data_IF_313974430933
#
_entry.id   IF_313974430933
#
_cell.length_a   1.000
_cell.length_b   1.000
_cell.length_c   1.000
_cell.angle_alpha   90.00
_cell.angle_beta   90.00
_cell.angle_gamma   90.00
#
_symmetry.space_group_name_H-M   'P 1'
#
loop_
_entity.id
_entity.type
_entity.pdbx_description
1 polymer ?
#
# COMPACT_ATOMS: atom_id res chain seq x y z
N UNK A 1 5.52 40.99 2.92
CA UNK A 1 4.88 40.93 4.14
C UNK A 1 3.70 42.11 4.14
N UNK A 2 4.00 43.31 4.63
CA UNK A 2 3.04 44.36 4.51
C UNK A 2 2.43 44.94 3.53
N UNK A 3 3.04 44.72 2.08
CA UNK A 3 1.77 44.56 0.98
C UNK A 3 0.64 43.33 1.06
N UNK A 4 0.76 42.40 1.50
CA UNK A 4 -0.04 41.32 1.26
C UNK A 4 -1.41 41.10 2.31
N UNK A 5 -1.32 42.00 3.46
CA UNK A 5 -1.86 41.82 4.50
C UNK A 5 -2.37 42.80 5.19
N UNK A 6 -3.63 43.51 5.21
CA UNK A 6 -4.16 44.79 5.36
C UNK A 6 -4.16 44.54 7.07
N UNK A 7 -3.54 45.53 7.65
CA UNK A 7 -3.36 46.71 9.38
C UNK A 7 -2.03 45.66 10.01
N UNK A 8 -1.09 44.90 8.44
CA UNK A 8 0.06 44.55 9.61
C UNK A 8 1.10 45.19 9.86
N UNK A 9 1.90 45.55 10.82
CA UNK A 9 3.08 45.86 11.52
C UNK A 9 4.21 44.90 11.34
N UNK A 10 4.61 45.40 10.81
CA UNK A 10 6.65 44.44 10.63
C UNK A 10 7.84 44.88 11.43
N UNK A 11 7.91 44.31 12.39
CA UNK A 11 9.51 45.16 12.84
C UNK A 11 10.02 43.70 12.61
N UNK A 12 11.43 44.11 12.40
CA UNK A 12 13.20 43.38 12.38
C UNK A 12 14.06 43.93 13.26
N UNK A 13 14.66 42.76 13.73
CA UNK A 13 15.85 42.67 13.95
C UNK A 13 16.71 41.91 13.57
N UNK A 14 18.17 42.17 13.37
CA UNK A 14 19.10 41.27 12.85
C UNK A 14 19.80 40.93 14.13
N UNK A 15 19.85 39.77 14.04
CA UNK A 15 20.90 38.84 15.17
C UNK A 15 21.80 37.64 14.51
N UNK A 16 23.28 37.60 15.48
CA UNK A 16 24.03 37.04 15.26
C UNK A 16 23.77 35.32 14.72
N UNK A 17 24.75 34.49 14.54
CA UNK A 17 24.29 33.08 14.21
C UNK A 17 24.63 32.28 15.36
N UNK A 18 24.35 32.90 16.43
CA UNK A 18 24.57 32.56 18.19
C UNK A 18 23.62 31.65 18.39
N UNK A 19 23.14 30.36 18.74
CA UNK A 19 22.03 29.80 19.43
C UNK A 19 21.40 30.39 20.77
N UNK A 20 21.92 30.84 21.21
CA UNK A 20 21.59 31.48 22.75
C UNK A 20 21.29 33.22 22.65
N UNK A 21 21.79 33.45 21.52
CA UNK A 21 21.36 35.01 21.14
C UNK A 21 20.09 35.07 20.34
N UNK A 22 19.78 33.72 19.30
CA UNK A 22 18.65 33.57 18.85
C UNK A 22 17.37 33.64 19.50
N UNK A 23 17.93 32.59 20.23
CA UNK A 23 17.18 31.95 21.20
C UNK A 23 16.46 33.04 22.45
N UNK A 24 17.45 34.15 23.07
CA UNK A 24 16.90 35.16 23.55
C UNK A 24 15.87 36.50 22.84
N UNK A 25 16.22 36.59 21.78
CA UNK A 25 15.62 37.14 20.70
C UNK A 25 13.98 36.65 20.55
N UNK A 26 13.86 35.50 20.32
CA UNK A 26 12.73 34.64 19.90
C UNK A 26 11.25 34.60 21.08
N UNK A 27 11.97 34.44 22.43
CA UNK A 27 11.61 34.63 23.57
C UNK A 27 11.42 36.00 23.96
N UNK A 28 11.71 36.66 23.16
CA UNK A 28 11.47 37.92 23.85
C UNK A 28 10.40 38.78 23.05
N UNK A 29 10.17 38.19 21.49
CA UNK A 29 9.50 37.99 20.43
C UNK A 29 7.71 37.47 20.88
N UNK A 30 8.28 36.19 21.28
CA UNK A 30 7.26 35.44 22.09
C UNK A 30 6.20 35.85 23.32
N UNK A 31 7.12 36.53 24.02
CA UNK A 31 6.60 37.18 24.79
C UNK A 31 5.46 38.10 24.76
N UNK A 32 5.78 39.24 23.54
CA UNK A 32 5.14 40.42 23.40
C UNK A 32 3.21 40.13 22.32
N UNK A 33 2.47 40.24 23.02
CA UNK A 33 1.11 40.02 23.36
C UNK A 33 0.48 40.17 21.09
N UNK A 34 1.59 41.33 21.23
CA UNK A 34 1.03 41.41 19.75
C UNK A 34 1.91 41.25 18.26
N UNK A 35 2.85 40.58 18.78
CA UNK A 35 3.45 39.51 17.77
C UNK A 35 2.90 38.26 17.58
N UNK A 36 2.15 38.24 16.41
CA UNK A 36 1.14 36.54 16.17
C UNK A 36 2.38 35.77 15.24
N UNK A 37 3.30 36.07 14.43
CA UNK A 37 4.09 35.27 13.46
C UNK A 37 5.50 35.86 13.66
N UNK A 38 6.47 34.76 13.99
CA UNK A 38 8.17 34.96 13.35
C UNK A 38 8.55 34.30 12.57
N UNK A 39 8.87 35.16 11.76
CA UNK A 39 9.61 34.60 10.14
C UNK A 39 11.36 34.64 10.68
N UNK A 40 12.37 33.66 10.90
CA UNK A 40 13.84 33.82 10.71
C UNK A 40 13.81 33.25 9.22
N UNK A 41 14.99 33.93 8.81
CA UNK A 41 15.75 33.73 7.72
C UNK A 41 16.99 33.20 8.04
N UNK A 42 17.76 32.66 7.32
CA UNK A 42 18.88 32.34 7.40
C UNK A 42 19.06 31.11 8.41
N UNK A 43 20.35 30.27 8.66
CA UNK A 43 21.12 29.52 10.07
C UNK A 43 20.37 28.29 9.64
N UNK A 44 19.63 27.67 8.41
CA UNK A 44 18.89 26.57 8.33
C UNK A 44 19.57 25.35 7.69
N UNK A 45 20.81 25.68 7.29
CA UNK A 45 21.46 24.73 6.52
C UNK A 45 21.88 23.71 7.30
N UNK A 46 23.05 23.32 6.45
CA UNK A 46 24.27 22.11 7.43
C UNK A 46 25.07 22.43 7.51
N UNK A 47 25.28 23.65 7.34
CA UNK A 47 26.73 24.70 7.82
C UNK A 47 26.98 24.03 9.41
N UNK A 48 28.02 24.12 10.11
CA UNK A 48 28.39 24.56 11.61
C UNK A 48 27.75 25.84 12.47
N UNK A 49 27.44 26.81 11.78
CA UNK A 49 26.77 28.02 12.40
C UNK A 49 25.45 28.11 11.95
N UNK A 50 24.63 27.07 11.08
CA UNK A 50 23.00 27.03 10.95
C UNK A 50 22.56 26.54 11.85
N UNK A 51 22.70 27.44 13.21
CA UNK A 51 21.43 26.63 13.96
C UNK A 51 19.93 27.34 14.52
N UNK A 52 19.65 28.10 13.69
CA UNK A 52 18.43 28.60 13.37
C UNK A 52 17.51 27.89 13.83
N UNK A 53 17.25 25.78 13.39
CA UNK A 53 16.31 25.15 14.18
C UNK A 53 16.21 24.28 15.55
N UNK A 54 17.44 24.60 15.81
CA UNK A 54 18.21 24.45 17.30
C UNK A 54 17.67 25.07 18.35
N UNK A 55 18.07 26.43 18.10
CA UNK A 55 17.52 27.57 18.72
C UNK A 55 15.45 27.45 18.79
N UNK A 56 15.07 27.21 17.23
CA UNK A 56 13.48 28.03 17.64
C UNK A 56 13.12 26.50 18.17
N UNK A 57 13.67 25.10 18.18
CA UNK A 57 12.91 24.04 18.30
C UNK A 57 12.12 23.87 19.81
N UNK A 58 13.57 24.22 20.92
CA UNK A 58 13.40 24.62 22.83
C UNK A 58 12.78 25.35 22.46
N UNK A 59 12.11 26.59 21.97
CA UNK A 59 11.04 27.01 22.75
C UNK A 59 9.57 26.71 21.78
N UNK A 60 9.39 25.67 21.23
CA UNK A 60 7.97 25.65 20.53
C UNK A 60 7.21 24.49 21.63
N UNK A 61 5.51 24.78 21.94
CA UNK A 61 5.24 24.12 23.04
C UNK A 61 4.65 22.70 21.68
N UNK A 62 4.07 23.08 20.59
CA UNK A 62 3.82 22.23 19.90
C UNK A 62 4.65 22.66 18.16
N UNK A 63 5.73 21.31 17.79
CA UNK A 63 6.06 21.37 16.61
C UNK A 63 4.92 21.28 15.12
N UNK A 64 4.58 21.92 14.09
CA UNK A 64 3.84 22.17 12.90
C UNK A 64 4.63 21.18 12.44
N UNK A 65 4.98 19.89 11.69
CA UNK A 65 5.69 19.38 11.09
C UNK A 65 5.35 19.26 9.11
N UNK A 66 3.61 19.32 9.63
CA UNK A 66 3.40 19.81 7.87
C UNK A 66 3.56 20.87 7.24
N UNK A 67 3.76 21.76 8.12
CA UNK A 67 3.65 23.44 7.45
C UNK A 67 5.17 22.46 7.03
N UNK A 68 6.56 22.49 7.64
CA UNK A 68 8.05 22.33 7.41
C UNK A 68 7.62 21.57 6.19
N UNK A 69 7.12 20.56 6.04
CA UNK A 69 7.10 19.57 5.14
C UNK A 69 6.00 20.00 3.63
N UNK A 70 5.19 21.25 4.02
CA UNK A 70 4.18 21.63 2.56
C UNK A 70 5.46 22.71 1.99
N UNK A 71 6.11 23.62 3.24
CA UNK A 71 7.38 24.35 2.37
C UNK A 71 8.27 23.89 1.71
N UNK A 72 9.01 22.30 2.07
CA UNK A 72 9.66 21.64 1.71
C UNK A 72 9.12 20.98 0.28
N UNK A 73 7.98 20.41 0.05
CA UNK A 73 7.82 19.97 -0.95
C UNK A 73 7.19 21.19 -2.16
N UNK A 74 7.14 22.10 -1.96
CA UNK A 74 7.40 23.51 -2.83
C UNK A 74 8.21 23.94 -3.26
N UNK A 75 9.16 23.84 -2.34
CA UNK A 75 10.88 24.31 -2.42
C UNK A 75 10.98 23.38 -3.45
N UNK A 76 11.20 22.37 -3.42
CA UNK A 76 11.83 21.25 -4.08
C UNK A 76 11.40 21.28 -5.64
N UNK A 77 10.21 21.45 -5.89
CA UNK A 77 9.62 21.68 -7.24
C UNK A 77 10.78 23.00 -8.06
N UNK A 78 11.25 24.17 -6.97
CA UNK A 78 11.83 25.18 -7.37
C UNK A 78 12.96 24.80 -7.78
N UNK A 79 13.45 24.22 -6.63
CA UNK A 79 15.24 23.62 -6.63
C UNK A 79 15.58 22.60 -6.02
N UNK A 80 16.01 21.32 -6.29
CA UNK A 80 16.77 20.09 -5.80
C UNK A 80 17.31 20.19 -4.29
N UNK A 81 18.24 22.01 -4.31
CA UNK A 81 18.57 22.59 -3.08
C UNK A 81 17.76 22.58 -1.94
N UNK A 82 16.80 22.71 -1.75
CA UNK A 82 15.93 22.77 -0.92
C UNK A 82 15.73 21.83 -0.22
N UNK A 83 16.03 20.47 -0.78
CA UNK A 83 15.93 19.95 0.28
C UNK A 83 17.06 19.43 1.30
N UNK A 84 18.44 20.32 1.41
CA UNK A 84 18.94 20.81 2.31
C UNK A 84 19.10 21.58 3.37
N UNK A 85 17.80 22.34 3.79
CA UNK A 85 17.00 23.12 4.56
C UNK A 85 16.66 22.29 5.75
N UNK A 86 17.01 22.44 7.12
CA UNK A 86 16.48 21.72 8.19
C UNK A 86 15.48 22.92 8.63
N UNK A 87 14.60 24.13 8.35
CA UNK A 87 14.03 24.92 8.53
C UNK A 87 12.70 24.24 9.52
N UNK A 88 12.50 24.79 11.08
CA UNK A 88 11.46 24.27 11.65
C UNK A 88 10.03 25.29 11.31
N UNK A 89 9.00 24.77 11.49
CA UNK A 89 7.29 25.10 12.10
C UNK A 89 6.97 24.94 13.64
N UNK A 90 6.09 25.83 13.81
CA UNK A 90 5.95 25.59 15.19
C UNK A 90 5.01 26.94 16.24
N UNK A 91 4.19 26.23 17.13
CA UNK A 91 3.87 27.12 17.62
C UNK A 91 4.38 27.50 19.07
N UNK A 92 4.27 28.58 19.84
CA UNK A 92 5.26 29.22 21.11
C UNK A 92 4.03 30.11 21.56
N UNK A 93 3.33 30.00 22.52
CA UNK A 93 2.48 30.51 23.06
C UNK A 93 1.45 30.79 22.61
N UNK A 94 1.02 32.01 21.95
CA UNK A 94 0.40 32.52 20.76
C UNK A 94 1.06 32.99 19.73
N UNK A 95 2.12 32.43 19.40
CA UNK A 95 2.92 33.44 18.16
C UNK A 95 3.24 31.82 17.50
N UNK A 96 3.31 32.11 15.91
CA UNK A 96 3.58 30.87 14.81
C UNK A 96 5.12 31.28 14.31
N UNK A 97 5.99 30.12 14.76
CA UNK A 97 7.69 30.58 14.53
C UNK A 97 7.29 29.87 12.88
N UNK A 98 8.24 30.67 11.51
CA UNK A 98 8.29 29.66 10.69
C UNK A 98 9.81 30.06 10.36
N UNK A 99 11.11 29.24 10.46
CA UNK A 99 12.23 29.36 9.82
C UNK A 99 12.37 29.32 8.11
N UNK A 100 12.89 29.97 7.77
CA UNK A 100 12.77 29.93 6.12
C UNK A 100 14.74 30.00 5.73
N UNK A 101 14.91 29.47 5.12
CA UNK A 101 16.43 29.53 4.35
C UNK A 101 16.59 31.53 4.24
N UNK A 102 18.09 31.12 4.12
CA UNK A 102 18.79 32.88 4.34
C UNK A 102 18.95 33.35 2.75
N UNK A 103 18.68 32.91 1.53
CA UNK A 103 18.24 33.56 -0.01
C UNK A 103 17.43 34.34 -0.08
N UNK A 104 17.45 35.82 -0.32
CA UNK A 104 16.10 36.50 -0.94
C UNK A 104 15.37 35.46 -1.37
N UNK A 105 15.47 35.11 -2.77
CA UNK A 105 14.97 33.55 -3.38
C UNK A 105 13.86 33.00 -3.13
N UNK A 106 14.85 32.53 -2.14
CA UNK A 106 14.13 31.11 -1.08
C UNK A 106 13.33 31.54 -0.29
N UNK A 107 13.46 33.00 1.00
CA UNK A 107 12.65 33.38 1.45
C UNK A 107 11.50 33.87 0.77
N UNK A 108 11.28 34.51 -0.45
CA UNK A 108 10.50 35.31 -1.07
C UNK A 108 9.19 33.63 -1.45
N UNK A 109 9.80 32.65 -1.88
CA UNK A 109 9.59 31.48 -2.63
C UNK A 109 8.61 30.90 -1.13
N UNK A 110 9.42 30.49 0.02
CA UNK A 110 8.47 29.98 1.07
C UNK A 110 7.59 30.82 1.60
N UNK A 111 7.84 32.42 1.45
CA UNK A 111 6.99 33.24 2.09
C UNK A 111 5.43 32.90 1.13
N UNK A 112 5.46 33.47 0.07
CA UNK A 112 4.64 32.78 -1.09
C UNK A 112 3.75 31.44 -0.45
N UNK A 113 4.51 30.33 -0.53
CA UNK A 113 4.27 29.32 -0.53
C UNK A 113 2.86 29.11 0.94
N UNK A 114 3.24 29.73 2.28
CA UNK A 114 2.30 30.15 3.07
C UNK A 114 1.27 31.01 3.32
N UNK A 115 2.00 32.25 1.92
CA UNK A 115 0.90 33.54 2.25
C UNK A 115 -0.47 33.18 2.67
N UNK A 116 -1.29 31.90 2.26
CA UNK A 116 -2.76 32.20 2.31
C UNK A 116 -2.71 31.15 3.71
N UNK A 117 -1.99 30.61 3.88
CA UNK A 117 -2.53 30.05 5.03
C UNK A 117 -2.19 30.99 6.55
N UNK A 118 -1.45 31.83 6.50
CA UNK A 118 -1.04 32.21 7.45
C UNK A 118 -2.26 33.38 8.25
N UNK A 119 -3.52 34.00 7.68
CA UNK A 119 -3.83 34.72 8.61
C UNK A 119 -4.95 33.44 8.99
N UNK A 120 -5.36 32.48 8.40
CA UNK A 120 -6.14 30.93 9.20
C UNK A 120 -5.92 30.24 10.46
N UNK A 121 -4.19 30.57 10.53
CA UNK A 121 -3.20 29.77 11.12
C UNK A 121 -3.06 30.82 12.54
N UNK A 122 -3.09 31.75 12.35
CA UNK A 122 -2.83 32.90 13.17
C UNK A 122 -4.69 33.05 13.93
N UNK A 123 -5.33 33.07 13.53
CA UNK A 123 -6.87 32.64 14.37
C UNK A 123 -6.85 31.37 14.84
N UNK A 124 -6.37 30.66 14.09
CA UNK A 124 -6.33 29.07 15.14
C UNK A 124 -5.37 29.41 16.66
N UNK A 125 -4.45 29.65 16.54
CA UNK A 125 -3.67 29.62 17.50
C UNK A 125 -3.82 30.95 18.72
N UNK A 126 -4.97 31.82 18.03
CA UNK A 126 -5.40 33.33 19.04
C UNK A 126 -7.01 32.82 19.59
N UNK A 127 -7.52 31.21 19.25
CA UNK A 127 -8.67 31.11 19.43
C UNK A 127 -9.73 32.07 19.05
N UNK A 128 -9.59 32.84 18.26
CA UNK A 128 -10.60 33.42 17.47
C UNK A 128 -11.74 32.89 16.78
N UNK A 129 -12.71 32.18 17.19
CA UNK A 129 -13.67 31.83 17.02
C UNK A 129 -14.56 32.13 15.86
N UNK A 130 -14.66 33.47 15.99
CA UNK A 130 -15.16 34.17 15.03
C UNK A 130 -14.92 34.41 13.40
N UNK A 131 -13.28 34.43 13.58
CA UNK A 131 -12.48 34.82 12.41
C UNK A 131 -12.46 33.18 11.72
N UNK A 132 -12.09 32.28 12.71
CA UNK A 132 -11.83 30.59 12.46
C UNK A 132 -13.15 30.40 11.78
N UNK A 133 -14.38 30.76 12.28
CA UNK A 133 -15.69 30.46 11.55
C UNK A 133 -16.07 30.95 10.38
N UNK A 134 -15.34 32.31 10.53
CA UNK A 134 -15.06 33.09 9.30
C UNK A 134 -14.56 32.37 7.53
N UNK A 135 -12.98 32.00 8.34
CA UNK A 135 -12.51 31.64 7.22
C UNK A 135 -12.77 29.79 7.11
N UNK A 136 -13.56 29.23 7.75
CA UNK A 136 -13.77 27.90 7.67
C UNK A 136 -15.10 28.05 6.59
N UNK A 137 -16.12 28.95 7.29
CA UNK A 137 -17.00 29.12 5.88
C UNK A 137 -16.88 29.87 4.57
N UNK A 138 -15.00 30.42 4.42
CA UNK A 138 -14.53 30.96 3.25
C UNK A 138 -14.33 29.95 2.61
N UNK A 139 -12.93 29.07 3.40
CA UNK A 139 -12.80 27.78 3.11
C UNK A 139 -14.04 27.19 2.19
N UNK A 140 -14.55 27.08 3.31
CA UNK A 140 -15.92 26.01 2.90
C UNK A 140 -16.47 26.87 1.80
N UNK A 141 -16.65 28.20 1.51
CA UNK A 141 -17.20 28.34 0.56
C UNK A 141 -16.84 28.63 -0.77
N UNK A 142 -15.32 28.40 -0.46
CA UNK A 142 -14.65 27.98 -2.08
C UNK A 142 -14.54 26.83 -2.35
N UNK A 143 -14.59 25.68 -1.71
CA UNK A 143 -15.51 24.74 -1.37
C UNK A 143 -16.58 24.01 -1.76
N UNK A 144 -17.46 25.16 -1.35
CA UNK A 144 -18.66 25.48 -1.38
C UNK A 144 -18.72 26.19 -3.07
N UNK A 145 -19.11 26.44 -4.08
CA UNK A 145 -20.11 26.04 -4.58
C UNK A 145 -20.96 24.99 -3.65
N UNK A 146 -22.19 26.48 -2.70
CA UNK A 146 -23.08 25.97 -1.89
C UNK A 146 -23.92 25.29 -3.34
N UNK A 147 -23.88 24.06 -3.20
CA UNK A 147 -25.03 23.13 -3.00
C UNK A 147 -25.31 23.24 -2.02
N UNK A 148 -26.21 24.26 -1.38
CA UNK A 148 -27.48 23.99 -0.45
C UNK A 148 -27.79 22.97 -1.64
N UNK A 149 -28.71 22.06 -0.91
CA UNK A 149 -29.13 20.98 -1.40
C UNK A 149 -30.35 21.68 -1.63
N UNK A 150 -30.80 22.65 -2.27
CA UNK A 150 -32.48 22.84 -2.24
C UNK A 150 -33.36 22.14 -2.07
N UNK A 151 -33.21 20.12 -2.30
CA UNK A 151 -34.08 19.78 -2.43
C UNK A 151 -33.85 19.28 -0.33
N UNK A 152 -34.66 19.94 -0.09
CA UNK A 152 -35.71 19.73 1.08
C UNK A 152 -35.97 17.79 1.47
N UNK A 153 -35.07 16.92 1.45
CA UNK A 153 -35.28 15.97 1.69
C UNK A 153 -36.34 15.75 2.33
N UNK A 154 -37.15 14.77 2.36
CA UNK A 154 -38.16 14.64 3.93
C UNK A 154 -38.75 15.03 4.59
N UNK A 155 -39.23 16.26 3.20
CA UNK A 155 -40.39 17.35 3.60
C UNK A 155 -42.13 17.26 2.32
N UNK A 156 -41.58 16.31 1.51
CA UNK A 156 -43.03 15.91 0.80
C UNK A 156 -43.70 14.77 1.78
N UNK A 157 -44.89 14.44 1.65
CA UNK A 157 -45.75 13.61 2.17
C UNK A 157 -45.32 11.74 1.17
N UNK A 158 -45.62 11.06 2.32
CA UNK A 158 -45.06 9.50 2.19
C UNK A 158 -45.73 9.17 0.79
N UNK A 159 -46.02 9.88 -0.61
CA UNK A 159 -46.08 9.21 -1.52
C UNK A 159 -44.93 10.31 -2.38
N UNK A 160 -43.70 11.22 -2.31
CA UNK A 160 -43.59 11.80 -2.89
C UNK A 160 -42.08 11.72 -2.87
N UNK A 161 -41.28 11.44 -3.80
CA UNK A 161 -39.85 11.76 -4.78
C UNK A 161 -38.39 11.51 -3.23
N UNK A 162 -38.97 10.91 -2.58
CA UNK A 162 -37.77 10.14 -1.34
C UNK A 162 -37.41 8.83 -1.81
N UNK A 163 -36.19 8.55 -1.47
CA UNK A 163 -35.31 7.49 -1.50
C UNK A 163 -36.16 6.52 -0.79
N UNK A 164 -36.68 5.22 -1.03
CA UNK A 164 -37.12 4.39 0.42
C UNK A 164 -36.01 3.45 0.98
N UNK A 165 -35.05 3.79 0.82
CA UNK A 165 -33.53 3.32 1.28
C UNK A 165 -32.81 4.58 2.27
N UNK A 166 -32.50 3.86 3.50
CA UNK A 166 -31.84 4.94 4.70
C UNK A 166 -30.56 5.21 4.19
N UNK A 167 -30.10 6.44 4.61
CA UNK A 167 -29.00 6.56 4.53
C UNK A 167 -27.82 6.37 5.29
N UNK A 168 -27.32 5.03 5.02
CA UNK A 168 -25.81 4.47 5.92
C UNK A 168 -24.87 4.54 5.94
N UNK A 169 -24.23 4.84 7.37
CA UNK A 169 -23.31 5.16 7.34
C UNK A 169 -21.95 3.94 6.31
N UNK A 170 -19.97 4.76 5.80
CA UNK A 170 -19.47 3.82 5.24
C UNK A 170 -19.48 2.87 6.19
N UNK A 171 -18.87 2.63 7.48
CA UNK A 171 -18.67 1.49 7.82
C UNK A 171 -19.78 0.87 8.15
N UNK A 172 -21.31 0.77 8.29
CA UNK A 172 -22.05 0.18 8.60
C UNK A 172 -22.30 -0.82 6.93
N UNK A 173 -22.52 -0.01 5.84
CA UNK A 173 -21.73 -0.56 4.53
C UNK A 173 -21.31 -1.94 4.53
N UNK A 174 -19.79 -1.48 5.13
CA UNK A 174 -18.55 -2.20 4.51
C UNK A 174 -19.01 -3.24 5.94
N UNK A 175 -19.69 -3.08 6.96
CA UNK A 175 -19.80 -4.43 7.53
C UNK A 175 -20.77 -5.18 7.29
N UNK A 176 -22.09 -4.50 6.78
CA UNK A 176 -23.22 -5.72 5.79
C UNK A 176 -22.42 -6.13 4.77
N UNK A 177 -21.24 -5.92 3.51
CA UNK A 177 -21.16 -6.27 2.80
C UNK A 177 -20.18 -7.48 3.07
N UNK A 178 -19.14 -7.38 4.00
CA UNK A 178 -18.30 -8.53 4.50
C UNK A 178 -19.28 -9.27 5.29
N UNK A 179 -20.15 -9.64 5.89
CA UNK A 179 -21.20 -10.19 6.27
C UNK A 179 -21.72 -11.21 5.39
N UNK A 180 -21.83 -10.61 4.20
CA UNK A 180 -22.85 -11.17 3.04
C UNK A 180 -21.95 -11.81 1.93
N UNK A 181 -21.14 -11.29 1.65
CA UNK A 181 -19.76 -11.72 0.85
C UNK A 181 -19.18 -13.70 1.77
N UNK A 182 -19.19 -14.35 1.12
CA UNK A 182 -18.88 -15.38 1.33
C UNK A 182 -17.41 -15.38 1.04
N UNK A 183 -16.40 -15.52 2.28
CA UNK A 183 -15.13 -15.97 1.91
C UNK A 183 -15.09 -17.11 1.90
N UNK A 184 -13.69 -17.42 1.07
CA UNK A 184 -12.68 -18.64 0.92
C UNK A 184 -12.31 -19.13 2.21
N UNK A 185 -12.18 -20.41 2.54
CA UNK A 185 -12.21 -21.03 3.66
C UNK A 185 -9.68 -20.63 3.87
N UNK A 186 -9.66 -19.89 2.81
CA UNK A 186 -8.23 -19.72 2.73
C UNK A 186 -7.49 -19.88 4.10
N UNK A 187 -7.59 -18.95 4.89
CA UNK A 187 -6.82 -18.74 6.38
C UNK A 187 -7.04 -20.07 6.76
N UNK A 188 -8.38 -20.83 6.70
CA UNK A 188 -7.73 -22.23 7.51
C UNK A 188 -7.30 -23.06 6.75
N UNK A 189 -7.41 -23.27 5.85
CA UNK A 189 -6.51 -24.11 4.71
C UNK A 189 -4.82 -23.86 4.70
N UNK A 190 -5.02 -22.71 4.83
CA UNK A 190 -3.04 -22.52 4.88
C UNK A 190 -2.95 -22.63 6.55
N UNK A 191 -3.66 -22.35 7.57
CA UNK A 191 -3.36 -22.44 8.97
C UNK A 191 -2.80 -23.89 9.77
N UNK A 192 -3.80 -24.95 8.26
CA UNK A 192 -3.53 -26.38 8.94
C UNK A 192 -2.99 -27.17 7.78
N UNK A 193 -2.46 -26.24 7.02
CA UNK A 193 -1.54 -27.13 5.76
C UNK A 193 -0.05 -27.34 5.96
N UNK A 194 0.05 -28.61 6.06
CA UNK A 194 1.10 -29.31 6.88
C UNK A 194 2.20 -29.63 5.35
N UNK A 195 3.59 -29.82 5.86
CA UNK A 195 4.87 -29.71 4.93
C UNK A 195 4.63 -31.23 4.30
N UNK A 196 4.85 -31.61 3.12
CA UNK A 196 4.24 -32.84 2.13
C UNK A 196 5.71 -33.65 2.36
N UNK A 197 7.05 -32.57 2.01
CA UNK A 197 8.74 -33.44 2.51
C UNK A 197 9.06 -32.89 3.58
N UNK A 198 10.22 -33.18 3.48
CA UNK A 198 11.33 -32.56 4.08
C UNK A 198 12.03 -31.34 3.73
N UNK A 199 12.70 -30.40 4.18
CA UNK A 199 14.01 -29.52 3.35
C UNK A 199 15.05 -29.04 4.55
N UNK A 200 15.88 -29.80 3.88
CA UNK A 200 16.13 -30.63 2.55
C UNK A 200 15.72 -31.73 2.70
N UNK A 201 15.16 -32.52 1.68
CA UNK A 201 14.78 -33.36 2.11
C UNK A 201 16.38 -35.15 2.07
N UNK A 202 16.91 -34.85 1.70
CA UNK A 202 18.35 -35.10 1.94
C UNK A 202 19.44 -34.63 3.04
N UNK A 203 20.25 -34.92 3.63
CA UNK A 203 21.34 -34.55 3.97
C UNK A 203 22.06 -33.67 2.93
N UNK A 204 22.50 -32.01 3.25
CA UNK A 204 23.33 -31.69 2.25
C UNK A 204 24.61 -30.60 2.61
N UNK A 205 25.06 -30.47 1.69
CA UNK A 205 26.52 -29.71 2.16
C UNK A 205 25.90 -28.32 2.43
N UNK A 206 26.40 -28.07 3.48
CA UNK A 206 26.25 -26.17 3.68
C UNK A 206 27.44 -25.30 2.95
N UNK A 207 28.76 -26.01 2.43
CA UNK A 207 29.64 -24.88 1.64
C UNK A 207 30.10 -25.90 0.52
N UNK A 208 30.70 -25.68 -0.42
CA UNK A 208 31.79 -26.31 -1.02
C UNK A 208 32.76 -27.01 -0.45
N UNK A 209 33.07 -27.67 -0.39
CA UNK A 209 34.53 -28.61 0.50
C UNK A 209 34.70 -30.18 0.01
N UNK A 210 34.85 -30.84 0.77
CA UNK A 210 35.19 -31.91 0.35
C UNK A 210 34.13 -32.85 1.79
N UNK A 211 33.50 -34.24 1.14
CA UNK A 211 32.98 -34.99 2.20
C UNK A 211 33.46 -35.85 2.32
N UNK A 212 33.52 -36.13 3.86
CA UNK A 212 34.31 -37.31 3.86
C UNK A 212 33.56 -38.02 5.88
N UNK A 213 34.40 -39.02 6.09
CA UNK A 213 33.60 -40.09 6.99
C UNK A 213 34.52 -38.69 8.55
N UNK A 214 34.12 -38.25 9.31
CA UNK A 214 34.55 -38.13 11.02
C UNK A 214 35.31 -38.92 11.95
N UNK A 215 35.19 -40.17 11.46
CA UNK A 215 35.99 -41.35 11.99
C UNK A 215 37.64 -41.40 11.19
N UNK A 216 37.39 -40.14 10.56
CA UNK A 216 39.03 -40.13 9.68
C UNK A 216 39.62 -39.09 10.42
N UNK A 217 40.98 -38.23 10.18
CA UNK A 217 42.12 -37.79 10.26
C UNK A 217 42.12 -36.53 9.24
N UNK A 218 42.86 -35.49 10.09
CA UNK A 218 42.91 -34.41 9.29
C UNK A 218 44.12 -34.64 8.31
N UNK A 219 44.48 -34.19 7.12
CA UNK A 219 45.91 -34.32 6.36
C UNK A 219 45.43 -34.89 4.83
N UNK A 220 46.27 -35.88 4.42
CA UNK A 220 46.11 -35.81 2.90
C UNK A 220 44.99 -36.94 2.74
N UNK A 221 43.65 -36.55 1.62
CA UNK A 221 42.75 -37.60 1.55
C UNK A 221 42.81 -37.78 -0.24
N UNK A 222 42.95 -39.14 -0.74
CA UNK A 222 42.14 -39.35 -2.45
C UNK A 222 40.85 -38.58 -2.18
N UNK A 223 40.59 -37.98 -3.69
CA UNK A 223 39.94 -37.57 -3.98
C UNK A 223 39.10 -38.16 -4.72
N UNK A 224 37.76 -39.28 -4.85
CA UNK A 224 37.19 -40.22 -5.26
C UNK A 224 36.53 -39.44 -6.80
N UNK A 225 35.84 -38.28 -6.52
CA UNK A 225 34.95 -37.53 -7.41
C UNK A 225 34.30 -36.55 -7.16
N UNK A 226 33.52 -36.12 -7.88
CA UNK A 226 32.83 -34.59 -7.49
C UNK A 226 31.41 -34.68 -7.49
N UNK A 227 30.86 -34.33 -6.82
CA UNK A 227 29.41 -34.63 -6.35
C UNK A 227 28.84 -32.91 -6.67
N UNK A 228 27.81 -32.63 -7.42
CA UNK A 228 27.10 -31.26 -7.58
C UNK A 228 25.96 -31.04 -6.96
N UNK A 229 25.03 -30.34 -7.00
CA UNK A 229 23.78 -29.95 -6.40
C UNK A 229 22.91 -30.40 -7.62
N UNK A 230 22.29 -31.68 -7.67
CA UNK A 230 21.13 -32.21 -8.55
C UNK A 230 21.34 -33.75 -8.51
N UNK A 231 22.56 -33.80 -8.25
CA UNK A 231 23.44 -35.31 -8.22
C UNK A 231 22.85 -36.39 -7.45
N UNK A 232 22.87 -37.71 -7.57
CA UNK A 232 22.47 -39.04 -6.54
C UNK A 232 23.23 -39.09 -5.43
N UNK A 233 22.87 -39.27 -4.20
CA UNK A 233 23.76 -39.70 -3.51
C UNK A 233 24.28 -41.13 -3.59
N UNK A 234 25.89 -41.01 -3.28
CA UNK A 234 26.72 -42.05 -4.24
C UNK A 234 26.55 -42.71 -2.71
N UNK A 235 26.40 -44.25 -2.96
CA UNK A 235 25.94 -45.44 -2.25
C UNK A 235 27.63 -46.20 -2.02
N UNK A 236 28.42 -45.82 -2.84
CA UNK A 236 30.09 -46.67 -2.80
C UNK A 236 30.45 -46.50 -1.44
N UNK A 237 31.29 -47.12 -0.90
CA UNK A 237 32.27 -47.09 0.00
C UNK A 237 33.43 -45.99 0.01
N UNK A 238 33.33 -45.36 1.14
CA UNK A 238 34.33 -44.45 1.75
C UNK A 238 35.20 -44.82 2.89
N UNK A 239 36.52 -44.70 2.49
CA UNK A 239 37.63 -44.98 3.54
C UNK A 239 37.86 -43.93 4.29
N UNK A 240 38.73 -43.80 5.35
CA UNK A 240 38.72 -42.85 6.25
C UNK A 240 39.93 -42.26 5.37
N UNK A 241 40.80 -42.26 4.33
CA UNK A 241 41.85 -41.58 3.99
C UNK A 241 40.60 -41.18 2.95
N UNK A 242 39.53 -40.93 2.02
CA UNK A 242 39.54 -40.88 1.04
C UNK A 242 38.16 -39.48 1.34
N UNK A 243 37.77 -39.25 0.07
CA UNK A 243 36.68 -38.22 0.37
C UNK A 243 35.96 -37.91 -1.12
N UNK A 244 35.12 -36.92 -1.57
CA UNK A 244 34.41 -37.09 -2.57
C UNK A 244 34.68 -34.85 -2.22
N UNK A 245 34.98 -34.48 -3.24
CA UNK A 245 34.82 -33.00 -3.61
C UNK A 245 33.06 -32.89 -3.57
N UNK A 246 32.64 -32.07 -2.80
CA UNK A 246 31.09 -31.10 -2.98
C UNK A 246 30.82 -29.82 -2.78
N UNK A 247 29.60 -30.15 -3.48
CA UNK A 247 29.17 -28.38 -3.57
C UNK A 247 28.00 -28.17 -2.38
N UNK A 248 27.84 -27.17 -2.43
CA UNK A 248 27.11 -26.39 -1.67
C UNK A 248 25.64 -27.25 -1.76
N UNK A 249 24.83 -27.16 -1.25
CA UNK A 249 23.41 -28.07 -1.40
C UNK A 249 23.54 -29.36 -2.54
N UNK A 250 24.84 -29.40 -2.36
CA UNK A 250 24.65 -31.43 -3.02
C UNK A 250 24.65 -31.81 -1.89
N UNK A 251 23.93 -33.57 -2.30
CA UNK A 251 23.33 -34.25 -1.32
C UNK A 251 24.89 -35.11 -0.84
N UNK A 252 24.93 -35.11 0.53
CA UNK A 252 26.10 -36.20 1.14
C UNK A 252 26.42 -37.47 0.73
N UNK A 253 27.28 -37.97 0.21
CA UNK A 253 27.22 -39.39 0.22
C UNK A 253 26.57 -40.22 1.69
N UNK A 254 26.61 -41.62 1.40
CA UNK A 254 25.70 -42.15 2.37
C UNK A 254 26.85 -43.00 3.20
N UNK A 255 27.51 -42.57 3.16
CA UNK A 255 29.01 -43.08 4.25
C UNK A 255 29.57 -41.75 4.56
N UNK A 256 29.18 -40.49 4.33
CA UNK A 256 30.21 -39.62 4.97
C UNK A 256 29.26 -38.74 5.82
N UNK A 257 29.48 -38.47 6.91
CA UNK A 257 29.13 -37.67 7.54
C UNK A 257 29.67 -36.01 8.22
N UNK A 258 30.40 -35.81 7.35
CA UNK A 258 30.78 -34.20 7.59
C UNK A 258 31.07 -33.46 6.12
N UNK A 259 31.50 -32.16 6.64
CA UNK A 259 32.06 -31.26 5.10
C UNK A 259 33.29 -30.90 5.52
N UNK A 260 34.46 -30.68 4.70
CA UNK A 260 35.25 -29.80 5.24
C UNK A 260 35.12 -28.77 4.38
N UNK A 261 35.14 -27.42 4.58
CA UNK A 261 35.03 -26.33 3.37
C UNK A 261 36.15 -25.83 2.16
N UNK A 262 36.11 -25.75 1.38
CA UNK A 262 37.90 -25.55 0.63
C UNK A 262 38.84 -24.92 1.08
N UNK A 263 38.23 -23.93 2.28
CA UNK A 263 38.90 -22.81 2.65
C UNK A 263 40.11 -23.67 3.52
N UNK A 264 39.68 -24.80 4.19
CA UNK A 264 40.50 -25.16 5.17
C UNK A 264 41.27 -26.79 4.85
N UNK A 265 41.66 -26.50 3.63
CA UNK A 265 41.89 -27.81 2.40
C UNK A 265 43.21 -27.05 1.42
N UNK A 266 44.11 -27.73 1.36
CA UNK A 266 44.68 -27.42 0.34
C UNK A 266 45.34 -28.57 -0.82
N UNK A 267 45.12 -28.64 -1.85
CA UNK A 267 44.97 -29.06 -3.30
C UNK A 267 46.65 -29.34 -3.11
N UNK A 268 46.85 -31.20 -3.44
CA UNK A 268 47.92 -31.26 -3.47
C UNK A 268 48.36 -31.97 -4.91
N UNK A 269 47.35 -32.36 -5.40
CA UNK A 269 47.65 -33.36 -6.58
C UNK A 269 46.10 -33.32 -7.93
N UNK A 270 46.49 -32.80 -8.68
CA UNK A 270 45.45 -33.29 -10.14
C UNK A 270 45.85 -34.27 -10.94
N UNK A 271 44.90 -35.16 -10.97
CA UNK A 271 45.16 -36.48 -12.56
C UNK A 271 45.27 -35.97 -14.00
N UNK A 272 45.49 -37.06 -14.58
CA UNK A 272 45.54 -36.45 -16.11
C UNK A 272 44.59 -35.88 -16.75
N UNK A 273 43.75 -35.54 -16.24
CA UNK A 273 42.42 -35.18 -16.64
C UNK A 273 42.03 -33.59 -16.52
N UNK A 274 43.09 -33.09 -15.30
CA UNK A 274 42.99 -32.05 -14.42
C UNK A 274 41.67 -32.02 -13.75
N UNK A 275 41.17 -32.83 -12.83
CA UNK A 275 40.40 -33.26 -11.84
C UNK A 275 41.71 -33.28 -10.04
N UNK A 276 41.20 -32.70 -9.50
CA UNK A 276 41.34 -33.16 -8.04
C UNK A 276 41.59 -34.82 -7.46
N UNK A 277 42.60 -35.32 -7.37
CA UNK A 277 43.02 -36.39 -6.78
C UNK A 277 43.13 -36.78 -5.39
N UNK A 278 44.10 -35.82 -4.87
CA UNK A 278 44.51 -35.68 -3.41
C UNK A 278 44.23 -34.48 -3.12
N UNK A 279 44.03 -34.00 -1.65
CA UNK A 279 43.79 -33.18 -1.14
C UNK A 279 44.34 -33.17 0.23
N UNK A 280 44.82 -31.76 0.97
CA UNK A 280 45.34 -32.10 2.36
C UNK A 280 43.98 -31.00 3.14
N UNK A 281 43.57 -32.44 4.05
CA UNK A 281 42.65 -31.63 4.94
C UNK A 281 43.43 -31.15 5.98
N UNK A 282 42.87 -29.70 6.43
CA UNK A 282 44.02 -28.77 7.52
C UNK A 282 42.94 -28.91 9.14
N UNK A 283 41.69 -29.15 8.72
CA UNK A 283 40.57 -29.13 9.86
C UNK A 283 40.52 -30.33 10.68
N UNK A 284 40.80 -31.28 11.84
CA UNK A 284 39.90 -32.21 12.12
C UNK A 284 38.90 -32.25 11.91
N UNK A 285 38.39 -33.44 11.26
CA UNK A 285 36.73 -33.44 10.75
C UNK A 285 35.63 -34.05 12.01
N UNK A 286 34.38 -33.22 12.36
CA UNK A 286 34.05 -33.58 13.00
C UNK A 286 32.64 -34.09 12.94
N UNK A 287 31.58 -34.93 13.49
CA UNK A 287 30.62 -35.73 12.76
C UNK A 287 29.40 -34.38 13.12
N UNK A 288 28.54 -34.40 11.77
CA UNK A 288 27.85 -32.72 10.98
C UNK A 288 28.43 -32.24 11.00
N UNK A 289 29.95 -31.55 10.83
CA UNK A 289 30.75 -30.41 10.75
C UNK A 289 29.58 -29.90 9.26
N UNK A 290 29.39 -28.63 8.55
CA UNK A 290 29.07 -28.23 7.25
C UNK A 290 28.14 -28.88 6.83
N UNK A 291 27.19 -30.25 7.48
CA UNK A 291 26.00 -30.80 7.04
C UNK A 291 24.69 -30.05 7.45
N UNK A 292 23.69 -30.14 6.27
CA UNK A 292 22.19 -29.66 7.05
C UNK A 292 21.75 -31.10 6.77
N UNK A 293 20.94 -31.51 8.11
CA UNK A 293 20.24 -32.67 8.09
C UNK A 293 19.31 -32.70 7.50
N UNK A 294 18.27 -33.96 7.32
CA UNK A 294 16.96 -33.78 6.74
C UNK A 294 15.87 -33.25 7.56
N UNK A 295 15.39 -31.85 6.91
CA UNK A 295 13.81 -31.56 7.46
C UNK A 295 14.60 -30.83 8.04
N UNK A 296 16.11 -30.11 8.30
CA UNK A 296 16.53 -28.82 9.47
C UNK A 296 15.37 -28.00 9.15
N UNK A 297 15.46 -27.45 7.82
CA UNK A 297 14.29 -26.27 7.51
C UNK A 297 12.97 -26.21 7.81
N UNK A 298 12.52 -27.43 7.26
CA UNK A 298 11.04 -27.60 7.52
C UNK A 298 11.06 -29.39 7.67
N UNK A 299 10.44 -29.99 8.96
CA UNK A 299 10.18 -31.40 8.69
C UNK A 299 8.51 -31.61 8.03
N UNK A 300 8.60 -32.73 7.43
CA UNK A 300 7.19 -33.58 7.06
C UNK A 300 6.44 -33.15 7.99
N UNK A 301 5.49 -33.14 8.02
CA UNK A 301 4.33 -32.94 8.76
C UNK A 301 4.01 -31.55 9.54
N UNK A 302 5.22 -30.35 9.77
CA UNK A 302 5.54 -29.37 10.03
C UNK A 302 4.10 -28.06 9.68
N UNK A 303 3.57 -27.51 9.99
CA UNK A 303 3.04 -26.52 9.54
C UNK A 303 3.71 -25.40 8.76
N UNK A 304 3.41 -25.20 7.90
CA UNK A 304 4.00 -24.32 6.61
C UNK A 304 3.99 -23.57 7.18
N UNK A 305 2.65 -22.94 7.50
CA UNK A 305 1.84 -21.59 7.84
C UNK A 305 1.72 -21.60 9.73
N UNK A 306 2.93 -20.94 10.53
CA UNK A 306 2.78 -20.74 12.08
C UNK A 306 1.72 -20.09 12.33
N UNK A 307 1.81 -18.97 11.33
CA UNK A 307 0.44 -17.95 11.47
C UNK A 307 0.29 -17.35 9.99
N UNK A 308 -0.83 -16.56 9.88
CA UNK A 308 -1.17 -16.30 8.55
C UNK A 308 -0.33 -15.24 8.25
N UNK A 309 -0.24 -15.00 7.04
CA UNK A 309 0.59 -13.98 6.67
C UNK A 309 0.33 -12.85 5.26
N UNK A 310 -0.44 -11.92 4.47
CA UNK A 310 -1.33 -11.40 4.31
C UNK A 310 -0.21 -11.17 2.94
N UNK A 311 0.75 -12.05 3.20
CA UNK A 311 1.93 -11.23 1.63
C UNK A 311 1.62 -12.60 0.71
N UNK A 312 0.98 -12.39 -0.27
CA UNK A 312 0.84 -13.33 -1.18
C UNK A 312 2.11 -13.74 -2.02
N UNK A 313 3.49 -13.03 -1.72
CA UNK A 313 4.82 -13.35 -1.64
C UNK A 313 5.25 -14.36 -0.92
N UNK A 314 5.02 -14.24 0.29
CA UNK A 314 5.28 -15.47 1.24
C UNK A 314 4.79 -16.51 1.21
N UNK A 315 2.94 -16.41 1.16
CA UNK A 315 2.53 -17.84 1.03
C UNK A 315 2.53 -18.30 -0.09
N UNK A 316 2.72 -17.93 -1.85
CA UNK A 316 2.95 -18.77 -2.88
C UNK A 316 4.58 -19.09 -2.87
N UNK A 317 5.40 -18.12 -2.01
CA UNK A 317 7.23 -18.72 -2.16
C UNK A 317 7.19 -20.04 -0.96
N UNK A 318 6.70 -19.95 0.07
CA UNK A 318 6.44 -21.21 0.57
C UNK A 318 5.81 -22.41 0.33
N UNK A 319 4.99 -22.09 -0.27
CA UNK A 319 4.08 -23.31 -0.95
C UNK A 319 5.12 -23.98 -2.25
N UNK A 320 5.83 -22.99 -3.00
CA UNK A 320 6.63 -23.76 -3.71
C UNK A 320 7.76 -24.42 -3.09
N UNK A 321 8.58 -23.80 -1.97
CA UNK A 321 9.08 -24.77 -1.74
C UNK A 321 8.55 -26.44 -1.09
N UNK A 322 7.73 -26.64 -0.74
CA UNK A 322 7.52 -27.68 -0.32
C UNK A 322 6.69 -28.62 -1.72
N UNK A 323 6.85 -27.54 -3.12
CA UNK A 323 6.20 -28.50 -3.78
C UNK A 323 4.80 -28.18 -4.28
N UNK A 324 3.98 -27.55 -3.49
CA UNK A 324 2.65 -27.72 -3.61
C UNK A 324 1.96 -26.21 -4.24
N UNK A 325 0.83 -26.43 -5.12
CA UNK A 325 0.22 -25.55 -5.77
C UNK A 325 -1.26 -25.20 -5.23
N UNK A 326 -1.51 -24.27 -4.09
CA UNK A 326 -2.33 -24.43 -3.80
C UNK A 326 -3.48 -23.19 -5.03
N UNK A 327 -4.53 -23.81 -5.67
CA UNK A 327 -5.29 -22.91 -6.99
C UNK A 327 -6.19 -22.62 -5.78
N UNK A 328 -5.80 -21.05 -6.00
CA UNK A 328 -7.32 -20.24 -5.15
C UNK A 328 -8.31 -20.13 -6.68
N UNK A 329 -9.54 -20.27 -6.43
CA UNK A 329 -10.60 -19.96 -7.35
C UNK A 329 -11.02 -18.13 -7.45
N UNK A 330 -10.33 -17.48 -8.62
CA UNK A 330 -10.62 -15.88 -8.26
C UNK A 330 -12.06 -16.09 -8.33
N UNK A 331 -12.78 -15.25 -7.78
CA UNK A 331 -14.08 -14.63 -8.28
C UNK A 331 -14.69 -14.15 -9.48
N UNK A 332 -15.46 -14.59 -10.16
CA UNK A 332 -16.19 -14.45 -11.36
C UNK A 332 -16.54 -13.07 -11.44
N UNK A 333 -16.53 -12.04 -12.67
CA UNK A 333 -16.58 -10.66 -12.02
C UNK A 333 -17.31 -10.23 -13.82
N UNK A 334 -18.33 -9.87 -13.81
CA UNK A 334 -18.85 -8.74 -14.89
C UNK A 334 -18.89 -7.70 -14.49
N UNK A 335 -18.71 -6.43 -15.16
CA UNK A 335 -18.80 -5.29 -15.63
C UNK A 335 -20.52 -5.20 -16.31
N UNK A 336 -21.29 -4.08 -16.31
CA UNK A 336 -22.16 -3.64 -17.06
C UNK A 336 -22.51 -2.04 -16.37
N UNK A 337 -22.41 -1.44 -17.75
CA UNK A 337 -22.91 0.08 -18.02
C UNK A 337 -24.32 0.36 -18.52
N UNK A 338 -24.96 1.45 -17.93
CA UNK A 338 -26.50 1.82 -17.93
C UNK A 338 -26.25 2.79 -17.96
N UNK A 339 -27.21 3.15 -19.57
CA UNK A 339 -27.24 4.83 -20.05
C UNK A 339 -27.21 4.85 -21.00
N UNK A 340 -28.90 5.15 -21.72
CA UNK A 340 -28.91 5.28 -22.98
C UNK A 340 -28.08 6.31 -23.66
N UNK A 341 -27.36 6.93 -23.17
CA UNK A 341 -26.61 8.35 -23.65
C UNK A 341 -25.18 7.75 -24.14
N UNK A 342 -24.65 6.25 -23.52
CA UNK A 342 -23.29 5.44 -23.71
C UNK A 342 -22.70 4.85 -24.88
N UNK A 343 -21.90 5.37 -25.57
CA UNK A 343 -21.24 4.33 -26.56
C UNK A 343 -19.72 3.95 -26.57
N UNK A 344 -19.91 2.90 -26.92
CA UNK A 344 -18.48 2.48 -27.08
C UNK A 344 -17.25 2.79 -27.71
N UNK A 345 -16.13 3.02 -26.90
CA UNK A 345 -14.85 3.90 -27.05
C UNK A 345 -14.63 3.99 -28.47
N UNK A 346 -14.92 2.96 -29.57
CA UNK A 346 -14.59 2.52 -30.68
C UNK A 346 -15.97 3.44 -31.23
N UNK A 347 -17.31 3.87 -31.44
CA UNK A 347 -18.01 3.97 -31.81
C UNK A 347 -18.03 5.27 -32.17
N UNK A 348 -18.70 6.11 -33.25
CA UNK A 348 -18.77 7.50 -33.72
C UNK A 348 -19.61 8.44 -32.82
N UNK A 349 -19.07 9.37 -32.33
CA UNK A 349 -19.74 10.47 -31.46
C UNK A 349 -20.59 10.70 -32.05
N UNK A 350 -21.85 10.71 -31.62
CA UNK A 350 -22.88 11.04 -32.42
C UNK A 350 -23.99 12.61 -31.30
N UNK A 351 -24.37 13.44 -31.28
CA UNK A 351 -25.35 14.38 -30.83
C UNK A 351 -25.98 13.48 -29.29
N UNK A 352 -25.99 14.14 -28.24
CA UNK A 352 -26.40 13.72 -27.37
C UNK A 352 -26.22 12.33 -26.09
N UNK A 353 -24.86 11.61 -27.05
CA UNK A 353 -24.14 10.74 -26.33
C UNK A 353 -22.59 11.32 -26.01
N UNK A 354 -22.61 10.47 -25.19
CA UNK A 354 -20.91 10.24 -24.50
C UNK A 354 -20.13 9.11 -24.06
N UNK A 355 -18.99 8.64 -24.73
CA UNK A 355 -18.12 7.28 -23.91
C UNK A 355 -18.28 6.88 -22.90
N UNK A 356 -18.54 5.77 -22.71
CA UNK A 356 -18.27 4.90 -21.42
C UNK A 356 -16.86 4.99 -20.99
N UNK A 357 -16.66 5.89 -20.14
CA UNK A 357 -15.04 5.82 -19.42
C UNK A 357 -15.54 4.67 -18.39
N UNK A 358 -16.48 4.27 -17.96
CA UNK A 358 -16.54 3.89 -16.62
C UNK A 358 -15.96 2.16 -16.64
N UNK A 359 -17.09 1.68 -17.50
CA UNK A 359 -17.14 0.14 -18.19
C UNK A 359 -15.24 0.04 -18.43
N UNK A 360 -14.63 0.99 -19.03
CA UNK A 360 -12.48 1.11 -18.95
C UNK A 360 -12.02 0.92 -18.09
N UNK A 361 -12.44 2.03 -16.99
CA UNK A 361 -11.58 2.60 -15.68
C UNK A 361 -11.94 1.14 -14.96
N UNK A 362 -13.24 0.57 -14.33
CA UNK A 362 -13.21 -0.67 -14.16
C UNK A 362 -12.44 -2.12 -14.33
N UNK A 363 -12.78 -2.12 -15.56
CA UNK A 363 -11.97 -3.40 -16.35
C UNK A 363 -10.23 -2.83 -15.99
N UNK A 364 -10.05 -2.35 -16.22
CA UNK A 364 -8.36 -1.66 -16.25
C UNK A 364 -8.05 -2.15 -14.47
N UNK A 365 -9.14 -1.25 -13.68
CA UNK A 365 -8.70 -1.58 -12.10
C UNK A 365 -9.06 -3.17 -12.17
N UNK A 366 -9.66 -4.08 -12.37
CA UNK A 366 -9.52 -5.28 -12.16
C UNK A 366 -8.86 -5.82 -11.56
N UNK A 367 -8.11 -5.83 -13.93
CA UNK A 367 -6.37 -6.34 -14.04
C UNK A 367 -5.36 -5.72 -12.90
N UNK A 368 -5.33 -4.37 -12.57
CA UNK A 368 -4.41 -4.05 -11.90
C UNK A 368 -4.52 -4.62 -10.23
N UNK A 369 -5.43 -4.77 -9.99
CA UNK A 369 -5.36 -5.73 -8.72
C UNK A 369 -5.40 -7.05 -8.60
N UNK A 370 -5.48 -7.69 -10.14
CA UNK A 370 -5.40 -9.09 -10.46
C UNK A 370 -6.35 -10.08 -10.80
N UNK A 371 -7.57 -9.53 -11.02
CA UNK A 371 -8.75 -10.11 -11.21
C UNK A 371 -9.08 -10.35 -12.59
N UNK A 372 -10.03 -10.62 -13.18
CA UNK A 372 -10.37 -10.71 -14.63
C UNK A 372 -11.71 -10.19 -14.47
N UNK A 373 -12.20 -9.17 -15.86
CA UNK A 373 -13.39 -9.38 -16.17
C UNK A 373 -13.66 -9.79 -17.18
N UNK A 374 -14.90 -10.98 -17.06
CA UNK A 374 -15.08 -12.20 -18.09
C UNK A 374 -16.42 -11.49 -18.94
N UNK A 375 -17.05 -10.81 -18.54
CA UNK A 375 -17.99 -10.40 -19.63
C UNK A 375 -18.14 -8.91 -19.18
N UNK A 376 -18.29 -8.01 -20.59
CA UNK A 376 -18.49 -5.76 -20.49
C UNK A 376 -20.06 -6.17 -20.85
N UNK A 377 -20.88 -5.43 -20.78
CA UNK A 377 -21.90 -5.25 -21.34
C UNK A 377 -22.96 -3.41 -21.17
N UNK A 378 -23.31 -2.43 -22.55
CA UNK A 378 -23.77 -1.84 -22.11
C UNK A 378 -25.19 -1.75 -22.34
N UNK A 379 -25.73 -1.71 -21.30
CA UNK A 379 -27.23 -1.78 -21.19
C UNK A 379 -28.23 -0.41 -21.65
N UNK A 380 -29.61 -0.22 -22.47
CA UNK A 380 -29.92 0.74 -22.73
C UNK A 380 -31.11 0.85 -21.45
N UNK A 381 -31.61 2.12 -21.30
CA UNK A 381 -32.53 2.16 -20.21
C UNK A 381 -33.95 1.39 -20.27
N UNK A 382 -33.83 0.21 -20.06
CA UNK A 382 -35.25 -0.66 -20.74
C UNK A 382 -35.05 -1.67 -19.16
N UNK A 383 -35.98 -1.82 -18.74
CA UNK A 383 -36.11 -3.23 -17.54
C UNK A 383 -36.39 -4.26 -17.74
N UNK A 384 -36.88 -4.58 -19.12
CA UNK A 384 -36.78 -5.75 -19.69
C UNK A 384 -35.32 -6.37 -20.27
N UNK A 385 -34.46 -5.59 -20.94
CA UNK A 385 -33.24 -5.86 -21.23
C UNK A 385 -32.45 -5.71 -20.50
N UNK A 386 -32.36 -5.21 -19.12
CA UNK A 386 -31.75 -4.81 -17.85
C UNK A 386 -32.04 -6.35 -17.37
N UNK A 387 -33.42 -6.83 -16.85
CA UNK A 387 -33.50 -8.32 -16.47
C UNK A 387 -32.69 -9.34 -17.28
N UNK A 388 -33.18 -9.46 -18.49
CA UNK A 388 -32.47 -10.44 -19.18
C UNK A 388 -31.12 -10.44 -19.22
N UNK A 389 -30.58 -9.47 -19.44
CA UNK A 389 -29.52 -9.50 -19.39
C UNK A 389 -28.16 -9.77 -18.05
N UNK A 390 -28.88 -9.34 -16.66
CA UNK A 390 -28.75 -9.26 -15.51
C UNK A 390 -28.96 -10.86 -15.31
N UNK A 391 -30.52 -11.07 -15.70
CA UNK A 391 -30.15 -13.29 -15.30
C UNK A 391 -29.18 -14.24 -16.01
N UNK A 392 -28.95 -13.71 -17.33
CA UNK A 392 -27.77 -14.81 -17.99
C UNK A 392 -26.75 -14.41 -17.30
N UNK A 393 -25.98 -12.72 -17.15
CA UNK A 393 -24.86 -12.82 -16.75
C UNK A 393 -24.63 -13.40 -15.03
N UNK A 394 -25.45 -13.64 -14.30
CA UNK A 394 -25.60 -14.51 -13.18
C UNK A 394 -25.52 -15.66 -13.39
N UNK A 395 -26.15 -16.38 -14.21
CA UNK A 395 -25.38 -18.00 -14.95
C UNK A 395 -23.80 -18.41 -14.85
N UNK A 396 -23.04 -17.16 -14.86
CA UNK A 396 -21.87 -17.08 -15.48
C UNK A 396 -21.20 -16.38 -14.28
N UNK A 397 -21.68 -15.69 -13.65
CA UNK A 397 -20.67 -14.76 -12.70
C UNK A 397 -20.79 -14.89 -11.32
N UNK A 398 -19.49 -14.37 -10.30
CA UNK A 398 -20.50 -14.27 -9.21
C UNK A 398 -20.80 -12.64 -8.59
N UNK A 399 -19.71 -11.82 -9.32
CA UNK A 399 -19.90 -10.69 -9.14
C UNK A 399 -20.53 -9.96 -10.61
N UNK A 400 -21.60 -8.97 -9.86
CA UNK A 400 -21.50 -7.83 -11.17
C UNK A 400 -21.54 -6.61 -10.85
N UNK A 401 -20.41 -5.88 -11.47
CA UNK A 401 -20.83 -4.41 -11.29
C UNK A 401 -21.05 -3.15 -11.72
N UNK A 402 -22.14 -2.71 -11.78
CA UNK A 402 -22.72 -1.99 -12.52
C UNK A 402 -22.47 -0.24 -12.60
N UNK A 403 -22.40 0.46 -13.19
CA UNK A 403 -22.71 1.55 -13.47
C UNK A 403 -23.48 2.61 -13.93
N UNK A 404 -23.97 2.96 -13.06
CA UNK A 404 -25.21 4.20 -13.63
C UNK A 404 -26.46 3.37 -13.36
N UNK A 405 -27.57 3.93 -13.44
CA UNK A 405 -29.03 3.24 -13.09
C UNK A 405 -29.20 2.96 -11.76
N UNK A 406 -28.47 3.69 -10.82
CA UNK A 406 -28.54 2.96 -9.54
C UNK A 406 -29.15 4.36 -8.23
N UNK A 407 -29.67 5.53 -8.80
CA UNK A 407 -30.36 6.55 -8.60
C UNK A 407 -31.40 6.72 -8.35
N UNK A 408 -32.32 7.75 -8.32
CA UNK A 408 -33.70 7.89 -8.26
C UNK A 408 -34.16 8.06 -9.59
N UNK A 409 -33.84 8.23 -10.78
CA UNK A 409 -34.25 8.67 -11.78
C UNK A 409 -35.50 7.80 -12.26
N UNK A 410 -36.25 8.50 -13.35
CA UNK A 410 -37.57 7.46 -13.39
C UNK A 410 -37.06 6.61 -14.93
N UNK A 411 -35.75 6.08 -15.30
CA UNK A 411 -35.23 5.58 -15.68
C UNK A 411 -34.05 5.01 -15.40
N UNK A 412 -34.16 4.92 -13.71
CA UNK A 412 -33.05 4.08 -13.01
C UNK A 412 -33.75 2.62 -12.26
N UNK A 413 -33.80 1.40 -13.86
CA UNK A 413 -34.22 0.16 -13.22
C UNK A 413 -33.45 -1.04 -12.53
N UNK A 414 -32.47 -0.69 -12.20
CA UNK A 414 -31.84 -1.56 -11.49
C UNK A 414 -31.94 -2.23 -10.37
N UNK A 415 -32.35 -1.18 -9.16
CA UNK A 415 -33.13 -1.33 -7.68
C UNK A 415 -33.92 -2.47 -8.40
N UNK A 416 -35.03 -2.06 -8.92
CA UNK A 416 -36.39 -3.34 -9.64
C UNK A 416 -35.97 -4.17 -10.19
N UNK A 417 -35.36 -4.11 -11.05
CA UNK A 417 -35.04 -5.18 -11.93
C UNK A 417 -34.07 -6.29 -10.76
N UNK A 418 -33.10 -6.26 -9.63
CA UNK A 418 -32.95 -6.48 -8.46
C UNK A 418 -33.82 -7.21 -7.89
N UNK A 419 -35.16 -6.54 -7.44
CA UNK A 419 -35.89 -6.97 -6.83
C UNK A 419 -36.74 -8.01 -7.57
N UNK A 420 -37.03 -8.06 -8.84
CA UNK A 420 -37.44 -8.51 -9.39
C UNK A 420 -37.10 -10.18 -9.66
N UNK A 421 -35.68 -10.26 -9.49
CA UNK A 421 -34.59 -11.09 -10.21
C UNK A 421 -34.64 -11.68 -8.35
N UNK A 422 -35.25 -11.91 -7.25
CA UNK A 422 -35.24 -11.60 -6.05
C UNK A 422 -34.10 -11.91 -5.32
N UNK A 423 -33.33 -10.36 -5.72
CA UNK A 423 -32.23 -10.03 -4.59
C UNK A 423 -32.77 -8.87 -3.56
N UNK A 424 -32.07 -9.56 -2.44
CA UNK A 424 -31.98 -8.35 -1.44
C UNK A 424 -30.99 -7.02 -1.16
N UNK A 425 -31.65 -6.12 -1.76
CA UNK A 425 -30.80 -4.74 -1.51
C UNK A 425 -30.51 -4.24 -0.31
N UNK A 426 -29.38 -4.53 0.37
CA UNK A 426 -29.28 -4.25 1.86
C UNK A 426 -29.07 -3.09 2.11
N UNK A 427 -28.18 -2.41 0.42
CA UNK A 427 -28.01 -0.93 0.75
C UNK A 427 -28.46 -0.39 -0.76
N UNK A 428 -29.02 0.98 -0.46
CA UNK A 428 -29.49 1.79 -1.98
C UNK A 428 -28.77 2.87 -1.89
N UNK A 429 -28.15 3.67 -0.50
CA UNK A 429 -27.77 5.11 -0.48
C UNK A 429 -27.00 4.67 0.87
N UNK A 430 -25.66 5.37 0.67
CA UNK A 430 -24.53 5.90 1.74
C UNK A 430 -24.07 7.21 1.90
N UNK A 431 -24.17 7.72 2.95
CA UNK A 431 -23.83 8.66 3.33
C UNK A 431 -22.20 9.37 3.36
N UNK A 432 -21.67 8.92 1.87
CA UNK A 432 -20.20 9.52 1.38
C UNK A 432 -20.55 10.91 0.35
N UNK A 433 -19.65 11.42 0.11
CA UNK A 433 -19.58 12.29 -1.44
C UNK A 433 -17.92 12.39 -1.85
N UNK A 434 -18.03 12.25 -2.90
CA UNK A 434 -19.11 11.11 -3.68
C UNK A 434 -19.35 10.19 -3.86
N UNK A 435 -20.60 9.53 -4.41
CA UNK A 435 -20.71 8.62 -4.03
C UNK A 435 -22.15 8.10 -3.53
N UNK A 436 -22.70 8.81 -2.99
CA UNK A 436 -24.41 8.53 -2.34
C UNK A 436 -25.08 7.51 -3.06
N UNK A 437 -25.27 6.95 -4.04
CA UNK A 437 -25.98 6.11 -4.68
C UNK A 437 -25.93 5.01 -4.75
N UNK A 438 -24.62 4.71 -4.21
CA UNK A 438 -24.30 3.42 -4.08
C UNK A 438 -25.59 2.33 -3.68
N UNK A 439 -25.27 0.82 -4.15
CA UNK A 439 -26.12 0.44 -3.97
C UNK A 439 -25.15 -1.06 -3.63
N UNK A 440 -25.43 -2.14 -2.86
CA UNK A 440 -25.05 -3.54 -3.02
C UNK A 440 -26.36 -4.03 -2.29
N UNK A 441 -26.24 -5.58 -3.08
CA UNK A 441 -27.48 -6.59 -3.16
C UNK A 441 -26.67 -7.72 -3.07
N UNK A 442 -27.01 -9.03 -2.44
CA UNK A 442 -27.15 -10.26 -2.89
C UNK A 442 -28.34 -11.37 -3.16
N UNK A 443 -27.78 -12.51 -3.56
CA UNK A 443 -28.84 -13.55 -3.62
C UNK A 443 -27.90 -15.05 -3.72
N UNK A 444 -27.84 -15.64 -2.80
CA UNK A 444 -27.28 -16.84 -2.52
C UNK A 444 -25.63 -16.24 -2.58
N UNK A 445 -24.89 -16.90 -3.38
CA UNK A 445 -23.40 -16.52 -3.63
C UNK A 445 -23.36 -15.75 -4.67
N UNK A 446 -24.28 -15.03 -4.95
CA UNK A 446 -24.44 -13.94 -5.95
C UNK A 446 -24.20 -12.56 -5.48
N UNK A 447 -23.58 -11.27 -6.14
CA UNK A 447 -23.32 -10.59 -5.75
C UNK A 447 -23.22 -9.17 -6.39
N UNK A 448 -24.07 -7.93 -6.14
CA UNK A 448 -24.57 -6.96 -7.38
C UNK A 448 -23.96 -5.90 -6.17
N UNK A 449 -22.86 -5.19 -7.27
CA UNK A 449 -22.01 -3.47 -6.78
C UNK A 449 -22.83 -2.80 -7.68
N UNK A 450 -23.86 -1.83 -7.28
CA UNK A 450 -24.24 -0.66 -8.37
C UNK A 450 -23.41 0.76 -7.82
N UNK A 451 -22.35 1.12 -8.93
CA UNK A 451 -21.84 2.42 -8.63
C UNK A 451 -22.69 3.31 -9.45
N UNK A 452 -22.08 4.94 -9.06
CA UNK A 452 -23.13 5.84 -9.85
C UNK A 452 -22.72 5.89 -11.08
N UNK A 453 -23.11 6.26 -12.06
CA UNK A 453 -22.36 6.79 -13.09
C UNK A 453 -21.37 7.86 -13.55
N UNK A 454 -21.38 8.93 -12.48
CA UNK A 454 -19.92 9.45 -12.33
C UNK A 454 -19.20 9.20 -12.24
N UNK A 455 -18.04 9.35 -13.31
CA UNK A 455 -16.80 8.24 -13.74
C UNK A 455 -16.00 8.68 -11.99
N UNK A 456 -15.59 9.74 -11.10
CA UNK A 456 -15.04 10.13 -10.03
C UNK A 456 -15.72 9.54 -8.78
N UNK A 457 -17.23 9.42 -9.22
CA UNK A 457 -17.95 8.36 -8.10
C UNK A 457 -17.48 6.85 -8.19
N UNK A 458 -17.77 6.47 -8.99
CA UNK A 458 -17.90 4.94 -9.62
C UNK A 458 -16.39 4.61 -8.99
N UNK A 459 -14.99 5.47 -9.94
CA UNK A 459 -13.78 5.26 -9.05
C UNK A 459 -13.79 5.16 -7.48
N UNK A 460 -14.32 5.80 -6.94
CA UNK A 460 -14.26 6.04 -4.99
C UNK A 460 -15.57 5.10 -4.85
N UNK A 461 -16.37 4.82 -4.95
CA UNK A 461 -17.34 3.35 -4.45
C UNK A 461 -16.37 1.80 -5.02
N UNK A 462 -16.24 1.52 -6.24
CA UNK A 462 -14.93 0.92 -6.41
C UNK A 462 -14.26 0.52 -5.42
N UNK A 463 -12.98 1.38 -5.32
CA UNK A 463 -12.52 1.29 -4.30
C UNK A 463 -12.85 0.97 -2.65
N UNK A 464 -13.45 1.59 -2.17
CA UNK A 464 -14.13 1.56 -1.22
C UNK A 464 -15.24 0.71 -0.58
N UNK A 465 -15.79 0.11 -1.65
CA UNK A 465 -16.76 -1.07 -1.39
C UNK A 465 -16.61 -2.58 -2.32
N UNK A 466 -16.11 -2.29 -3.47
CA UNK A 466 -16.37 -3.33 -4.29
C UNK A 466 -15.14 -4.49 -4.46
N UNK A 467 -13.81 -3.35 -4.16
CA UNK A 467 -12.66 -4.40 -3.97
C UNK A 467 -11.96 -4.38 -3.03
N UNK A 468 -12.24 -4.16 -1.81
CA UNK A 468 -12.27 -4.96 -0.60
C UNK A 468 -12.86 -5.83 -0.41
#
# INVERSE_FOLDING_TARGET
>A
IGENFANTQVIGKIVPDEKDLIQHELRKWIDREELRVILTTGGTGFAPRDVTPEATRQLLDKECPQLSMYITLKSIKQTQYAALSRGVCGIAGNTLILNFPGSEKAVKECFQTIRELLPHAVHLIGDDVSLVRKTHEEVQSSARQGHICPNKTGTGTDSDRNSPFPMLAVQEVLSIIFNQVQRTNLDNILLEMKAPVNIPPFRASIKDGYAMKSTGFSGSKRVLGYIAAGDVPTSLPLAEDECYKINTGAPLPLEADCVVQVEDTKLLQLDKNGQESLVDIMLEPQAGLDVRPVGFDLSANDRIFPALDPSPVVVKSLLASVGNKLVISKPRVAIVSTGSELLSPRDQLTPGKIFDSNTTMLTELLLYFGFNCMHTSVLSDNFEQTRESLLDLFEEVDFVICSGGVSMGDKDFVKSVLEDLKFKIHCGRVNIKPGKPMTFASRNDKYFFGLPGNPVSAFVTFHLFALP
#
